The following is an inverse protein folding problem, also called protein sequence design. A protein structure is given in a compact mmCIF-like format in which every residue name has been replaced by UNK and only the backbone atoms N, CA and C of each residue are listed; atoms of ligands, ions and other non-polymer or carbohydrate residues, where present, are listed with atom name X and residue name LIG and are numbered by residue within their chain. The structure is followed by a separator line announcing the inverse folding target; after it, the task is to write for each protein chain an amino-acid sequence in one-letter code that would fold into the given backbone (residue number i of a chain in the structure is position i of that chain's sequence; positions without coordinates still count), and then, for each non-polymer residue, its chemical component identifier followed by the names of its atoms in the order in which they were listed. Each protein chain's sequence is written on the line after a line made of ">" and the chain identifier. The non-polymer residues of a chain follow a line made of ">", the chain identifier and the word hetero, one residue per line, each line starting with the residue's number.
data_IF_647091003468
#
_entry.id   IF_647091003468
#
_cell.length_a   1.000
_cell.length_b   1.000
_cell.length_c   1.000
_cell.angle_alpha   90.00
_cell.angle_beta   90.00
_cell.angle_gamma   90.00
#
_symmetry.space_group_name_H-M   'P 1'
#
loop_
_entity.id
_entity.type
_entity.pdbx_description
1 polymer ?
#
# COMPACT_ATOMS: atom_id res chain seq x y z
N UNK A 1 3.04 20.36 6.79
CA UNK A 1 1.79 19.88 6.40
C UNK A 1 0.34 20.49 5.84
N UNK A 2 0.09 20.56 4.86
CA UNK A 2 -1.27 21.34 4.45
C UNK A 2 -2.41 20.14 4.52
N UNK A 3 -3.35 20.87 5.16
CA UNK A 3 -4.69 20.02 5.28
C UNK A 3 -5.24 19.84 4.13
N UNK A 4 -5.55 17.96 3.80
CA UNK A 4 -6.48 17.78 2.44
C UNK A 4 -7.87 17.86 2.50
N UNK A 5 -8.94 19.06 1.81
CA UNK A 5 -10.00 18.91 1.68
C UNK A 5 -10.98 18.17 0.92
N UNK A 6 -10.24 17.10 0.07
CA UNK A 6 -11.44 16.66 -0.75
C UNK A 6 -10.74 15.46 -1.30
N UNK A 7 -11.07 13.84 -0.89
CA UNK A 7 -10.64 12.66 -1.64
C UNK A 7 -10.02 13.21 -2.68
N UNK A 8 -10.14 13.64 -4.01
CA UNK A 8 -9.13 13.49 -4.92
C UNK A 8 -7.58 14.37 -4.54
N UNK A 9 -7.89 15.19 -3.78
CA UNK A 9 -6.41 15.97 -3.52
C UNK A 9 -5.65 14.77 -2.76
N UNK A 10 -6.58 14.20 -1.85
CA UNK A 10 -5.47 13.17 -0.90
C UNK A 10 -4.48 11.92 -2.22
N UNK A 11 -5.58 11.26 -2.88
CA UNK A 11 -5.28 9.88 -3.56
C UNK A 11 -4.27 10.63 -4.59
N UNK A 12 -4.28 12.08 -5.05
CA UNK A 12 -3.93 12.78 -6.25
C UNK A 12 -2.24 12.74 -5.53
N UNK A 13 -1.98 13.44 -3.94
CA UNK A 13 -1.09 13.33 -3.30
C UNK A 13 -0.63 11.96 -3.07
N UNK A 14 -1.07 10.82 -2.60
CA UNK A 14 -0.78 9.78 -2.69
C UNK A 14 -0.35 9.24 -3.95
N UNK A 15 -0.53 9.45 -4.61
CA UNK A 15 0.04 8.90 -6.23
C UNK A 15 1.40 10.01 -6.15
N UNK A 16 1.43 10.44 -6.24
CA UNK A 16 2.51 11.94 -6.46
C UNK A 16 3.78 11.12 -5.58
N UNK A 17 3.59 11.01 -3.95
CA UNK A 17 4.16 10.29 -2.82
C UNK A 17 4.71 8.94 -3.66
N UNK A 18 3.89 8.60 -3.86
CA UNK A 18 4.51 6.61 -4.49
C UNK A 18 5.28 6.79 -5.63
N UNK A 19 4.74 7.74 -6.94
CA UNK A 19 5.54 8.05 -8.00
C UNK A 19 6.87 8.03 -7.81
N UNK A 20 7.23 9.06 -6.94
CA UNK A 20 8.52 9.83 -6.27
C UNK A 20 9.15 8.66 -6.08
N UNK A 21 8.55 8.30 -5.11
CA UNK A 21 9.62 6.85 -3.92
C UNK A 21 9.68 6.08 -5.09
N UNK A 22 9.06 5.26 -6.04
CA UNK A 22 9.06 4.19 -7.11
C UNK A 22 9.93 4.88 -7.56
N UNK A 23 9.63 5.91 -8.59
CA UNK A 23 10.82 6.73 -9.04
C UNK A 23 12.08 6.40 -8.75
N UNK A 24 12.66 7.17 -7.71
CA UNK A 24 13.55 7.38 -7.09
C UNK A 24 14.75 5.94 -6.48
N UNK A 25 13.71 4.56 -6.31
CA UNK A 25 14.01 3.48 -5.42
C UNK A 25 15.03 2.93 -7.18
N UNK A 26 14.09 3.28 -8.03
CA UNK A 26 14.48 2.40 -9.38
C UNK A 26 15.67 3.41 -10.45
N UNK A 27 15.83 4.29 -10.08
CA UNK A 27 17.13 4.86 -10.22
C UNK A 27 18.21 4.89 -10.17
N UNK A 28 17.93 4.45 -7.94
CA UNK A 28 18.91 4.35 -7.39
C UNK A 28 19.36 3.10 -7.83
N UNK A 29 18.44 1.76 -7.97
CA UNK A 29 19.05 0.66 -8.78
C UNK A 29 19.99 0.50 -10.18
N UNK A 30 18.99 1.27 -11.08
CA UNK A 30 19.57 1.30 -12.54
C UNK A 30 21.26 1.50 -12.49
N UNK A 31 21.37 3.07 -11.21
CA UNK A 31 22.72 3.32 -11.36
C UNK A 31 23.81 2.43 -10.83
N UNK A 32 23.26 1.42 -9.86
CA UNK A 32 24.05 0.65 -9.11
C UNK A 32 24.04 -0.43 -9.85
N UNK A 33 22.86 -0.72 -11.15
CA UNK A 33 23.57 -1.81 -11.81
C UNK A 33 24.65 -1.76 -12.86
N UNK A 34 24.65 -0.03 -13.49
CA UNK A 34 25.26 0.06 -14.09
C UNK A 34 26.95 0.67 -13.95
N UNK A 35 27.09 0.92 -12.48
CA UNK A 35 28.03 1.60 -11.97
C UNK A 35 28.56 0.97 -10.34
N UNK A 36 27.87 0.15 -10.46
CA UNK A 36 28.15 -0.68 -8.89
C UNK A 36 28.16 0.49 -7.66
N UNK A 37 27.48 1.39 -7.68
CA UNK A 37 27.60 2.59 -6.81
C UNK A 37 26.40 2.15 -6.15
N UNK A 38 25.75 2.16 -4.63
CA UNK A 38 25.11 2.27 -3.61
C UNK A 38 24.11 3.44 -3.51
N UNK A 39 22.86 3.70 -3.38
CA UNK A 39 22.62 4.92 -2.73
C UNK A 39 23.10 5.33 -1.43
N UNK A 40 22.91 6.96 -1.70
CA UNK A 40 23.58 7.46 -0.32
C UNK A 40 23.02 7.18 1.01
N UNK A 41 23.69 7.25 1.98
CA UNK A 41 22.77 7.06 3.51
C UNK A 41 21.69 8.26 3.62
N UNK A 42 21.93 9.41 3.38
CA UNK A 42 21.57 10.84 3.14
C UNK A 42 20.25 10.53 2.39
N UNK A 43 20.58 10.29 1.16
CA UNK A 43 18.91 9.66 0.31
C UNK A 43 18.18 7.97 0.73
N UNK A 44 18.44 7.50 1.91
CA UNK A 44 17.45 6.35 2.41
C UNK A 44 17.23 7.13 3.62
N UNK A 45 18.16 7.96 4.23
CA UNK A 45 17.34 9.29 5.75
C UNK A 45 16.57 10.03 5.30
N UNK A 46 16.38 10.75 4.04
CA UNK A 46 15.42 11.96 3.52
C UNK A 46 13.89 11.17 3.64
N UNK A 47 13.80 9.42 3.20
CA UNK A 47 13.16 8.54 3.15
C UNK A 47 12.13 8.45 1.62
N UNK A 48 13.20 9.18 0.75
CA UNK A 48 13.09 9.02 -0.51
C UNK A 48 12.59 7.41 -1.37
N UNK A 49 12.53 6.49 -0.40
CA UNK A 49 12.08 5.04 -0.94
C UNK A 49 11.23 5.01 0.18
N UNK A 50 10.49 5.89 0.52
CA UNK A 50 9.17 5.23 1.93
C UNK A 50 8.24 5.38 1.13
N UNK A 51 7.03 4.18 1.25
CA UNK A 51 5.53 4.54 1.03
C UNK A 51 4.91 5.54 1.58
N UNK A 52 3.82 6.10 0.88
CA UNK A 52 2.81 7.20 1.00
C UNK A 52 2.60 6.77 2.58
N UNK A 53 1.74 7.51 3.44
CA UNK A 53 1.20 7.61 4.74
C UNK A 53 -0.10 8.52 4.59
N UNK A 54 -1.24 7.82 4.77
CA UNK A 54 -2.20 8.70 4.88
C UNK A 54 -2.71 8.37 6.84
N UNK A 55 -2.89 9.96 7.21
CA UNK A 55 -3.06 10.21 8.78
C UNK A 55 -4.56 10.90 9.00
N UNK A 56 -5.39 10.59 9.63
CA UNK A 56 -6.95 11.17 9.80
C UNK A 56 -6.72 11.30 10.74
N UNK A 57 -6.90 12.63 11.72
CA UNK A 57 -7.58 13.02 12.79
C UNK A 57 -8.84 13.20 13.29
N UNK A 58 -9.60 12.54 13.71
CA UNK A 58 -10.86 12.33 14.06
C UNK A 58 -11.16 12.78 15.80
N UNK A 59 -11.38 14.47 16.08
CA UNK A 59 -11.29 14.58 16.96
C UNK A 59 -12.98 15.63 17.65
N UNK A 60 -14.11 14.32 17.56
CA UNK A 60 -15.36 15.72 17.50
C UNK A 60 -16.02 15.82 19.22
N UNK A 61 -16.52 17.12 18.52
CA UNK A 61 -17.01 17.48 19.75
C UNK A 61 -18.36 17.06 20.40
N UNK A 62 -18.43 15.81 19.62
CA UNK A 62 -20.12 15.48 20.42
C UNK A 62 -19.80 14.15 19.91
N UNK A 63 -21.14 13.27 20.03
CA UNK A 63 -21.35 11.74 19.90
C UNK A 63 -21.32 11.73 18.31
N UNK A 64 -20.36 10.58 17.94
CA UNK A 64 -20.80 9.93 16.47
C UNK A 64 -21.89 9.88 15.67
N UNK A 65 -21.66 10.39 14.40
CA UNK A 65 -22.87 10.05 13.74
C UNK A 65 -23.29 9.42 13.62
N UNK A 66 -24.97 9.35 13.55
CA UNK A 66 -25.59 7.50 13.49
C UNK A 66 -25.57 7.11 11.91
N UNK A 67 -24.70 6.32 11.96
CA UNK A 67 -24.64 6.01 10.39
C UNK A 67 -24.87 4.25 10.54
N UNK A 68 -25.74 3.87 9.78
CA UNK A 68 -25.84 2.11 9.29
C UNK A 68 -24.93 1.36 8.71
N UNK A 69 -24.18 1.93 7.84
CA UNK A 69 -23.52 0.99 6.61
C UNK A 69 -22.47 0.05 7.76
N UNK A 70 -22.28 -0.59 7.26
CA UNK A 70 -20.79 -1.90 8.42
C UNK A 70 -19.78 -1.16 7.91
N UNK A 71 -19.13 0.00 7.26
CA UNK A 71 -18.02 0.11 6.99
C UNK A 71 -17.44 1.66 6.84
N UNK A 72 -16.38 2.03 6.90
CA UNK A 72 -16.19 3.49 6.66
C UNK A 72 -16.72 4.64 7.71
N UNK A 73 -16.52 3.71 9.27
CA UNK A 73 -16.88 4.57 10.33
C UNK A 73 -15.56 4.64 11.26
N UNK A 74 -15.82 6.06 12.02
CA UNK A 74 -14.55 5.95 13.12
C UNK A 74 -15.32 5.52 14.20
N UNK A 75 -14.97 4.31 15.13
CA UNK A 75 -15.32 4.29 16.42
C UNK A 75 -15.39 4.82 17.62
N UNK A 76 -14.38 5.59 17.69
CA UNK A 76 -13.33 6.67 19.00
C UNK A 76 -12.34 7.60 18.50
N UNK A 77 -12.71 8.45 19.19
CA UNK A 77 -11.68 9.76 18.85
C UNK A 77 -10.63 9.55 18.48
N UNK A 78 -9.60 9.76 17.69
CA UNK A 78 -7.89 9.16 17.42
C UNK A 78 -7.55 9.74 16.37
N UNK A 79 -6.26 9.45 16.26
CA UNK A 79 -5.10 9.76 15.10
C UNK A 79 -4.97 7.81 14.17
N UNK A 80 -5.88 8.03 12.87
CA UNK A 80 -5.99 6.80 12.24
C UNK A 80 -4.73 6.81 11.28
N UNK A 81 -3.95 6.11 11.18
CA UNK A 81 -3.18 6.01 10.06
C UNK A 81 -2.51 4.81 9.72
N UNK A 82 -2.43 4.63 8.15
CA UNK A 82 -1.94 3.60 7.52
C UNK A 82 -1.39 3.74 6.27
N UNK A 83 0.36 3.11 5.88
CA UNK A 83 0.95 3.17 4.55
C UNK A 83 0.23 2.94 3.33
N UNK A 84 0.17 3.31 2.30
CA UNK A 84 -0.43 2.79 0.82
C UNK A 84 0.47 2.78 -0.20
N UNK A 85 0.03 1.93 -0.97
CA UNK A 85 0.72 1.32 -1.71
C UNK A 85 -0.37 1.19 -3.37
N UNK A 86 0.46 1.28 -4.61
CA UNK A 86 -0.30 1.87 -5.93
C UNK A 86 -1.55 2.26 -5.79
N UNK A 87 -1.60 3.31 -5.07
CA UNK A 87 -2.24 4.18 -5.15
C UNK A 87 -3.63 4.53 -6.59
N UNK A 88 -2.94 4.51 -7.36
CA UNK A 88 -3.50 4.11 -9.19
C UNK A 88 -4.56 3.06 -8.82
N UNK A 89 -3.65 1.73 -8.57
CA UNK A 89 -5.08 0.41 -8.71
C UNK A 89 -5.92 0.88 -7.92
N UNK A 90 -5.67 0.98 -6.19
CA UNK A 90 -6.96 1.52 -5.75
C UNK A 90 -7.40 2.90 -5.49
N UNK A 91 -7.59 3.29 -6.74
CA UNK A 91 -7.93 4.70 -7.04
C UNK A 91 -9.42 4.63 -6.29
N UNK A 92 -10.17 3.55 -7.12
CA UNK A 92 -11.65 3.97 -6.91
C UNK A 92 -12.38 3.40 -5.37
N UNK A 93 -11.68 2.06 -5.17
CA UNK A 93 -11.63 2.00 -3.26
C UNK A 93 -10.98 3.01 -2.49
N UNK A 94 -10.07 3.75 -2.29
CA UNK A 94 -10.07 4.75 -1.66
C UNK A 94 -10.65 6.17 -2.18
N UNK A 95 -10.86 6.30 -3.07
CA UNK A 95 -12.26 7.18 -3.54
C UNK A 95 -13.34 6.98 -2.74
N UNK A 96 -14.04 5.84 -2.60
CA UNK A 96 -15.43 5.67 -1.93
C UNK A 96 -14.97 5.52 -0.64
N UNK A 97 -14.29 4.69 -0.06
CA UNK A 97 -13.58 5.19 1.80
C UNK A 97 -13.77 6.28 2.13
N UNK A 98 -12.81 6.90 1.53
CA UNK A 98 -12.42 8.65 1.81
C UNK A 98 -14.04 9.84 1.43
N UNK A 99 -14.69 9.31 0.65
CA UNK A 99 -15.67 10.28 0.38
C UNK A 99 -16.50 9.91 1.14
N UNK A 100 -16.78 8.35 2.11
CA UNK A 100 -17.71 8.43 3.11
C UNK A 100 -17.48 9.16 4.39
N UNK A 101 -15.94 8.77 4.90
CA UNK A 101 -15.34 9.41 6.11
C UNK A 101 -15.19 11.29 5.82
N UNK A 102 -14.65 11.44 5.15
CA UNK A 102 -14.72 13.00 4.76
C UNK A 102 -16.01 13.52 5.01
N UNK A 103 -17.16 13.05 4.24
CA UNK A 103 -18.84 13.49 4.31
C UNK A 103 -18.83 13.36 5.32
N UNK A 104 -19.05 12.75 6.36
CA UNK A 104 -19.97 12.44 7.46
C UNK A 104 -18.68 12.69 8.84
N UNK A 105 -17.65 12.60 8.67
CA UNK A 105 -16.99 12.91 9.96
C UNK A 105 -16.47 13.91 9.77
N UNK A 106 -16.17 14.87 10.67
CA UNK A 106 -15.57 16.32 10.72
C UNK A 106 -13.72 16.02 11.04
N UNK A 107 -12.90 15.70 10.12
CA UNK A 107 -11.53 15.10 9.78
C UNK A 107 -10.30 16.19 9.50
N UNK A 108 -9.86 15.58 10.20
CA UNK A 108 -8.12 16.59 9.18
C UNK A 108 -7.48 15.53 8.72
N UNK A 109 -7.68 15.67 7.59
CA UNK A 109 -6.79 14.45 6.26
C UNK A 109 -5.12 15.07 6.24
N UNK A 110 -4.27 14.56 6.46
CA UNK A 110 -3.02 14.63 5.60
C UNK A 110 -2.49 13.60 4.97
N UNK A 111 -1.49 13.81 3.94
CA UNK A 111 -0.66 12.83 3.29
C UNK A 111 1.00 13.11 3.18
N UNK A 112 1.58 11.82 4.02
CA UNK A 112 2.60 12.46 4.35
C UNK A 112 3.64 11.33 4.17
N UNK A 113 4.82 11.31 3.88
CA UNK A 113 5.79 10.18 3.55
C UNK A 113 5.70 9.26 4.73
N UNK A 114 6.01 7.98 4.78
CA UNK A 114 6.25 7.13 5.74
C UNK A 114 7.58 7.17 6.14
N UNK A 115 8.12 6.04 7.15
CA UNK A 115 9.44 5.49 7.93
C UNK A 115 9.45 4.36 7.21
N UNK A 116 8.61 3.83 5.94
CA UNK A 116 8.88 2.36 5.83
C UNK A 116 9.09 2.55 4.15
N UNK A 117 10.19 1.44 4.09
CA UNK A 117 10.70 1.81 2.63
C UNK A 117 9.86 0.83 1.77
N UNK A 118 10.06 0.59 0.47
CA UNK A 118 9.11 -0.02 -0.54
C UNK A 118 10.54 -0.86 -0.72
N UNK A 119 10.54 -2.15 -0.80
CA UNK A 119 11.40 -3.39 -1.14
C UNK A 119 11.37 -2.86 -2.62
N UNK A 120 12.76 -3.29 -2.55
CA UNK A 120 13.65 -3.22 -4.35
C UNK A 120 12.64 -4.36 -5.46
N UNK A 121 11.98 -5.33 -4.62
CA UNK A 121 11.41 -6.37 -5.28
C UNK A 121 10.24 -6.06 -5.65
N UNK A 122 9.72 -5.16 -5.34
CA UNK A 122 7.95 -4.61 -5.59
C UNK A 122 7.86 -3.61 -6.67
N UNK A 123 9.08 -2.81 -6.93
CA UNK A 123 9.08 -1.92 -7.81
C UNK A 123 9.95 -2.01 -8.81
N UNK A 124 10.68 -3.18 -8.89
CA UNK A 124 11.29 -3.90 -10.08
C UNK A 124 10.32 -5.18 -10.77
N UNK A 125 9.99 -4.62 -12.05
CA UNK A 125 9.16 -5.52 -13.35
C UNK A 125 10.49 -6.23 -13.61
N UNK A 126 9.69 -7.49 -14.14
CA UNK A 126 10.86 -8.84 -14.76
C UNK A 126 10.71 -8.10 -15.99
N UNK A 127 10.35 -7.37 -16.73
CA UNK A 127 10.50 -6.69 -18.17
C UNK A 127 11.70 -5.22 -18.71
N UNK A 128 12.29 -5.73 -17.00
CA UNK A 128 12.98 -4.15 -17.01
C UNK A 128 14.38 -5.15 -16.62
N UNK A 129 14.47 -6.26 -16.28
CA UNK A 129 15.63 -7.10 -16.02
C UNK A 129 16.52 -7.17 -17.07
N UNK A 130 16.74 -6.49 -17.95
CA UNK A 130 18.61 -6.76 -18.37
C UNK A 130 19.52 -6.31 -17.75
N UNK A 131 19.74 -7.27 -16.88
CA UNK A 131 21.45 -6.87 -16.06
C UNK A 131 21.37 -7.91 -14.82
N UNK A 132 20.08 -8.25 -14.29
CA UNK A 132 20.04 -8.61 -13.26
C UNK A 132 20.78 -10.22 -13.02
N UNK A 133 20.75 -11.06 -13.65
CA UNK A 133 21.64 -12.10 -13.81
C UNK A 133 23.02 -11.78 -13.45
N UNK A 134 23.47 -10.68 -13.22
CA UNK A 134 24.98 -10.54 -12.93
C UNK A 134 25.30 -10.01 -11.30
N UNK A 135 24.15 -9.78 -10.96
CA UNK A 135 24.46 -9.36 -9.52
C UNK A 135 23.13 -10.10 -8.45
N UNK A 136 24.10 -10.70 -7.31
CA UNK A 136 23.63 -11.49 -6.44
C UNK A 136 22.70 -11.02 -5.85
N UNK A 137 21.07 -12.02 -5.27
CA UNK A 137 20.18 -10.80 -4.62
C UNK A 137 20.83 -10.41 -2.75
N UNK A 138 22.09 -11.14 -2.37
CA UNK A 138 22.59 -10.41 -1.33
C UNK A 138 23.26 -9.55 -1.46
N UNK A 139 23.95 -8.77 -2.48
CA UNK A 139 24.51 -7.77 -2.80
C UNK A 139 23.13 -7.05 -2.80
N UNK A 140 22.39 -6.79 -3.55
CA UNK A 140 20.79 -5.95 -3.34
C UNK A 140 20.35 -5.97 -2.42
N UNK A 141 20.31 -7.09 -1.31
CA UNK A 141 19.60 -6.78 -0.12
C UNK A 141 20.54 -6.05 1.16
N UNK A 142 21.84 -5.82 0.83
CA UNK A 142 22.83 -5.11 1.38
C UNK A 142 22.59 -3.48 1.21
N UNK A 143 22.54 -3.12 0.08
CA UNK A 143 22.16 -1.82 -0.06
C UNK A 143 20.83 -1.46 -0.08
N UNK A 144 20.08 -1.83 -0.70
CA UNK A 144 18.34 -1.61 -1.05
C UNK A 144 17.33 -2.57 -0.07
N UNK A 145 16.11 -1.86 0.31
CA UNK A 145 15.70 -2.05 1.40
C UNK A 145 14.64 -3.55 1.06
N UNK A 146 14.64 -4.55 1.51
CA UNK A 146 14.11 -6.12 1.01
C UNK A 146 13.12 -6.43 1.91
N UNK A 147 12.32 -7.06 1.43
CA UNK A 147 11.07 -7.85 2.07
C UNK A 147 11.73 -8.65 3.19
N UNK A 148 11.08 -8.20 4.45
CA UNK A 148 10.99 -9.22 5.42
C UNK A 148 9.94 -9.44 6.03
N UNK A 149 9.55 -10.86 6.07
CA UNK A 149 8.62 -11.50 6.55
C UNK A 149 8.04 -10.89 8.45
N UNK A 150 9.28 -10.60 8.77
CA UNK A 150 8.85 -10.58 10.05
C UNK A 150 7.74 -8.64 10.12
N UNK A 151 8.35 -8.05 9.12
CA UNK A 151 7.41 -7.06 9.06
C UNK A 151 6.03 -6.99 8.06
N UNK A 152 5.62 -8.11 7.83
CA UNK A 152 4.73 -8.38 7.03
C UNK A 152 3.33 -8.73 8.04
N UNK A 153 2.36 -8.15 8.51
CA UNK A 153 1.37 -8.51 9.75
C UNK A 153 0.11 -8.57 9.27
N UNK A 154 -0.57 -9.51 10.12
CA UNK A 154 -1.97 -9.58 10.00
C UNK A 154 -3.18 -9.37 10.72
N UNK A 155 -2.42 -8.46 12.17
CA UNK A 155 -2.90 -8.37 13.31
C UNK A 155 -4.09 -7.40 13.49
N UNK A 156 -4.03 -6.20 12.67
CA UNK A 156 -5.30 -5.45 12.53
C UNK A 156 -6.38 -6.35 11.32
N UNK A 157 -5.90 -7.41 10.61
CA UNK A 157 -7.09 -8.46 10.02
C UNK A 157 -7.83 -9.10 10.94
N UNK A 158 -6.52 -10.27 11.90
CA UNK A 158 -6.45 -11.08 12.85
C UNK A 158 -7.63 -10.42 14.03
N UNK A 159 -7.63 -9.10 14.33
CA UNK A 159 -8.27 -8.69 15.58
C UNK A 159 -7.51 -8.59 16.48
N UNK A 160 -6.29 -8.93 16.09
CA UNK A 160 -5.72 -8.17 17.48
C UNK A 160 -5.55 -6.96 18.06
N UNK A 161 -5.58 -7.33 19.69
CA UNK A 161 -5.37 -5.74 20.60
C UNK A 161 -4.09 -5.01 20.41
N UNK A 162 -4.34 -4.12 19.15
CA UNK A 162 -2.93 -3.47 19.60
C UNK A 162 -3.12 -2.41 20.71
N UNK A 163 -1.62 -2.79 21.54
CA UNK A 163 -1.66 -2.27 22.74
C UNK A 163 -1.98 -0.35 22.54
N UNK A 164 -2.52 0.44 23.74
CA UNK A 164 -2.38 1.99 23.01
C UNK A 164 -1.53 2.34 22.48
N UNK A 165 -1.68 2.58 21.37
CA UNK A 165 -0.49 3.56 20.43
C UNK A 165 -1.12 4.77 20.36
N UNK A 166 -0.71 5.84 20.22
CA UNK A 166 -0.88 7.10 19.94
C UNK A 166 -1.74 7.14 18.83
N UNK A 167 -1.46 6.03 17.78
CA UNK A 167 -2.20 6.15 16.39
C UNK A 167 -3.30 4.86 16.68
N UNK A 168 -4.40 4.55 15.51
CA UNK A 168 -5.06 3.67 15.05
C UNK A 168 -4.57 2.85 13.82
N UNK A 169 -4.83 2.13 13.11
CA UNK A 169 -4.94 1.68 11.90
C UNK A 169 -6.24 1.75 11.08
N UNK A 170 -6.02 2.86 9.91
CA UNK A 170 -7.02 3.70 9.06
C UNK A 170 -7.51 2.14 8.20
N UNK A 171 -6.51 0.75 7.97
CA UNK A 171 -7.40 -0.02 6.97
C UNK A 171 -6.39 -1.41 7.57
N UNK A 172 -7.02 -2.54 7.13
CA UNK A 172 -6.63 -3.36 7.22
C UNK A 172 -5.55 -3.94 7.18
N UNK A 173 -4.98 -3.85 6.00
CA UNK A 173 -3.85 -3.91 5.59
C UNK A 173 -2.50 -2.36 5.13
N UNK A 174 -1.67 -2.40 5.77
CA UNK A 174 -0.23 -1.44 5.42
C UNK A 174 0.25 -1.88 3.81
N UNK A 175 0.88 -0.96 3.59
CA UNK A 175 1.41 -1.12 2.27
C UNK A 175 2.34 -2.30 1.66
N UNK A 176 3.14 -2.43 2.61
CA UNK A 176 4.27 -3.20 2.69
C UNK A 176 3.29 -5.05 2.62
N UNK A 177 2.64 -5.28 2.89
CA UNK A 177 1.43 -6.70 3.16
C UNK A 177 0.90 -6.46 1.99
N UNK A 178 0.04 -5.21 1.32
CA UNK A 178 -0.52 -5.15 0.46
C UNK A 178 0.27 -5.59 -1.03
N UNK A 179 1.42 -5.46 -1.29
CA UNK A 179 2.58 -5.26 -2.21
C UNK A 179 2.70 -6.87 -2.18
N UNK A 180 3.08 -7.22 -0.83
CA UNK A 180 3.26 -8.76 -0.86
C UNK A 180 2.23 -9.89 -1.16
N UNK A 181 1.03 -9.48 -0.95
CA UNK A 181 0.21 -10.17 -1.01
C UNK A 181 -0.22 -10.16 -3.07
N UNK A 182 -0.53 -9.50 -3.55
CA UNK A 182 -0.48 -8.67 -4.82
C UNK A 182 0.25 -9.41 -5.60
N UNK A 183 1.86 -9.43 -5.57
CA UNK A 183 2.93 -10.42 -5.94
C UNK A 183 2.30 -11.72 -5.92
N UNK A 184 2.00 -12.06 -4.74
CA UNK A 184 1.36 -13.76 -4.09
C UNK A 184 0.56 -13.89 -5.44
N UNK A 185 -0.22 -13.00 -5.40
CA UNK A 185 -1.73 -13.01 -5.86
C UNK A 185 -1.35 -13.67 -7.81
N UNK A 186 -0.45 -12.43 -8.18
CA UNK A 186 0.49 -12.43 -9.63
C UNK A 186 0.74 -14.29 -9.88
N UNK A 187 1.43 -14.28 -8.86
CA UNK A 187 2.55 -15.83 -8.92
C UNK A 187 1.62 -16.72 -9.12
N UNK A 188 0.99 -17.18 -7.70
CA UNK A 188 -0.28 -18.35 -7.76
C UNK A 188 -1.41 -18.33 -9.02
N UNK A 189 -2.04 -17.12 -9.71
CA UNK A 189 -3.20 -17.27 -10.43
C UNK A 189 -2.87 -17.22 -12.11
N UNK A 190 -1.74 -16.96 -12.25
CA UNK A 190 -0.68 -16.24 -13.40
C UNK A 190 -1.42 -15.30 -14.24
N UNK A 191 -2.44 -14.33 -13.65
CA UNK A 191 -2.85 -13.79 -13.94
C UNK A 191 -2.91 -12.46 -13.15
N UNK A 192 -2.86 -11.06 -13.55
CA UNK A 192 -2.69 -10.31 -13.58
C UNK A 192 -3.33 -9.54 -12.37
N UNK A 193 -3.35 -8.56 -11.11
CA UNK A 193 -4.26 -8.03 -10.34
C UNK A 193 -5.20 -7.35 -10.53
N UNK A 194 -4.95 -6.92 -11.75
CA UNK A 194 -6.08 -5.83 -12.05
C UNK A 194 -7.34 -6.39 -13.06
N UNK A 195 -7.15 -7.89 -12.77
CA UNK A 195 -8.51 -8.52 -13.80
C UNK A 195 -9.19 -9.23 -12.64
N UNK A 196 -8.72 -8.86 -11.36
CA UNK A 196 -9.50 -9.25 -9.73
C UNK A 196 -10.84 -8.92 -10.19
N UNK A 197 -12.16 -9.30 -9.85
CA UNK A 197 -13.10 -8.82 -9.86
C UNK A 197 -13.67 -9.25 -8.34
N UNK A 198 -14.66 -8.21 -7.90
CA UNK A 198 -14.90 -8.22 -6.88
C UNK A 198 -15.63 -9.45 -6.06
N UNK A 199 -16.75 -10.44 -6.97
CA UNK A 199 -17.23 -11.47 -6.67
C UNK A 199 -15.95 -13.01 -6.84
N UNK A 200 -15.58 -13.63 -6.07
CA UNK A 200 -14.77 -14.67 -6.08
C UNK A 200 -15.71 -15.76 -6.06
N UNK A 201 -15.04 -17.03 -6.96
CA UNK A 201 -15.54 -18.27 -6.66
C UNK A 201 -14.47 -19.05 -6.56
N UNK A 202 -14.44 -20.03 -5.87
CA UNK A 202 -13.28 -21.43 -4.95
C UNK A 202 -13.90 -22.15 -5.82
N UNK A 203 -13.17 -23.14 -6.41
CA UNK A 203 -13.43 -24.44 -6.89
C UNK A 203 -12.34 -25.22 -6.88
N UNK A 204 -12.75 -26.35 -6.23
CA UNK A 204 -11.43 -27.57 -6.21
C UNK A 204 -11.52 -28.61 -7.07
N UNK A 205 -12.13 -28.40 -8.22
CA UNK A 205 -12.01 -29.11 -9.53
C UNK A 205 -11.45 -28.24 -11.11
N UNK A 206 -11.55 -29.31 -11.80
CA UNK A 206 -10.85 -28.63 -13.10
C UNK A 206 -12.38 -28.30 -13.46
N UNK A 207 -12.97 -29.04 -13.31
CA UNK A 207 -14.63 -28.58 -14.66
C UNK A 207 -15.07 -27.87 -14.16
N UNK A 208 -15.31 -27.23 -12.77
CA UNK A 208 -15.85 -26.08 -12.90
C UNK A 208 -15.41 -24.56 -13.81
N UNK A 209 -13.91 -24.73 -13.78
CA UNK A 209 -13.57 -23.76 -14.82
C UNK A 209 -13.59 -24.30 -16.52
N UNK A 210 -13.73 -25.12 -16.48
CA UNK A 210 -14.33 -25.74 -18.09
C UNK A 210 -16.16 -24.93 -18.44
N UNK A 211 -16.52 -25.11 -17.32
CA UNK A 211 -18.03 -24.95 -17.46
C UNK A 211 -18.29 -23.37 -17.20
N UNK A 212 -17.31 -22.97 -16.96
CA UNK A 212 -16.93 -21.28 -16.41
C UNK A 212 -16.64 -20.41 -17.67
N UNK A 213 -15.79 -21.04 -18.07
CA UNK A 213 -15.34 -20.49 -19.60
C UNK A 213 -16.53 -20.89 -20.93
N UNK A 214 -17.03 -22.03 -20.62
CA UNK A 214 -18.23 -22.34 -22.43
C UNK A 214 -19.13 -21.09 -21.65
N UNK A 215 -19.75 -20.94 -20.30
CA UNK A 215 -20.77 -20.17 -20.21
C UNK A 215 -20.75 -19.01 -20.47
N UNK A 216 -19.65 -17.80 -20.69
CA UNK A 216 -18.84 -16.21 -20.64
C UNK A 216 -19.60 -16.17 -21.49
#
# INVERSE_FOLDING_TARGET
>A
MSKLNTPDQVIDALEKLYSDAVSALSSALDIFLHSGTPPSADLRASGAFCYPQIRLVYNPEGPPPPISRAFGKMSEAGTYVSTITRPDFFRGYLMEQLSLLMRDYDIDVFVEQSDSEIPYAYVWDQGQASGLEEISPAELARHFPSPNLADIGDEVADGELYEPYETHPLALFDAQRVDFSLKRLQHYCGTPVEHFQHYVLFTNYHRYVDAFCDWA
#
